data_IF_160244155759
#
_entry.id   IF_160244155759
#
_cell.length_a   1.000
_cell.length_b   1.000
_cell.length_c   1.000
_cell.angle_alpha   90.00
_cell.angle_beta   90.00
_cell.angle_gamma   90.00
#
_symmetry.space_group_name_H-M   'P 1'
#
loop_
_entity.id
_entity.type
_entity.pdbx_description
1 polymer ?
#
# COMPACT_ATOMS: atom_id res chain seq x y z
N UNK A 1 46.40 -44.97 26.16
CA UNK A 1 46.78 -43.53 25.16
C UNK A 1 45.88 -43.76 24.07
N UNK A 2 45.77 -45.09 23.02
CA UNK A 2 44.63 -45.21 22.01
C UNK A 2 42.98 -44.95 21.80
N UNK A 3 43.17 -44.56 23.07
CA UNK A 3 41.18 -44.69 23.32
C UNK A 3 40.63 -43.20 23.25
N UNK A 4 41.66 -42.30 23.71
CA UNK A 4 41.62 -41.21 23.72
C UNK A 4 41.40 -40.16 22.60
N UNK A 5 42.48 -40.77 21.33
CA UNK A 5 42.64 -40.51 20.19
C UNK A 5 41.68 -40.54 19.19
N UNK A 6 40.54 -41.64 19.52
CA UNK A 6 39.63 -41.86 18.54
C UNK A 6 38.33 -41.25 19.23
N UNK A 7 38.35 -40.82 20.09
CA UNK A 7 36.64 -39.45 20.98
C UNK A 7 37.41 -38.55 20.39
N UNK A 8 38.68 -38.09 20.20
CA UNK A 8 39.17 -37.03 19.63
C UNK A 8 39.04 -36.39 17.99
N UNK A 9 38.37 -37.51 17.33
CA UNK A 9 38.37 -37.82 15.92
C UNK A 9 37.19 -37.49 15.66
N UNK A 10 36.26 -37.91 16.72
CA UNK A 10 34.83 -38.26 16.52
C UNK A 10 34.05 -36.83 16.89
N UNK A 11 34.61 -36.33 17.83
CA UNK A 11 34.24 -34.52 18.17
C UNK A 11 34.74 -33.58 17.41
N UNK A 12 35.94 -33.86 16.55
CA UNK A 12 36.06 -32.96 15.31
C UNK A 12 35.45 -33.14 14.11
N UNK A 13 34.77 -34.52 14.17
CA UNK A 13 33.58 -34.58 12.44
C UNK A 13 32.45 -33.92 12.78
N UNK A 14 32.03 -34.03 14.51
CA UNK A 14 30.60 -32.79 14.62
C UNK A 14 30.98 -31.52 14.49
N UNK A 15 32.52 -31.16 13.79
CA UNK A 15 32.16 -29.35 14.20
C UNK A 15 32.20 -28.85 12.06
N UNK A 16 32.21 -29.61 11.56
CA UNK A 16 32.09 -29.52 10.00
C UNK A 16 30.59 -29.45 9.50
N UNK A 17 30.02 -29.56 10.63
CA UNK A 17 28.59 -29.96 10.27
C UNK A 17 27.58 -28.71 10.43
N UNK A 18 28.40 -27.56 10.40
CA UNK A 18 27.25 -26.89 10.23
C UNK A 18 27.87 -25.57 9.09
N UNK A 19 28.16 -25.96 7.97
CA UNK A 19 28.02 -24.94 6.72
C UNK A 19 26.36 -24.62 6.09
N UNK A 20 26.50 -24.04 6.95
CA UNK A 20 25.04 -23.46 6.31
C UNK A 20 24.95 -23.17 4.53
N UNK A 21 24.97 -23.84 4.09
CA UNK A 21 25.08 -23.90 2.37
C UNK A 21 23.03 -23.51 1.90
N UNK A 22 22.62 -23.15 3.00
CA UNK A 22 21.58 -22.80 2.98
C UNK A 22 21.28 -21.53 1.23
N UNK A 23 21.26 -21.28 0.28
CA UNK A 23 21.13 -20.21 -0.25
C UNK A 23 20.58 -18.97 -0.29
N UNK A 24 21.46 -17.61 0.09
CA UNK A 24 20.97 -16.56 0.56
C UNK A 24 19.65 -16.46 -0.22
N UNK A 25 18.43 -16.61 0.13
CA UNK A 25 17.26 -16.08 -0.80
C UNK A 25 17.23 -14.45 -0.88
N UNK A 26 17.96 -14.16 -1.91
CA UNK A 26 18.09 -12.50 -1.99
C UNK A 26 16.55 -11.77 -2.30
N UNK A 27 16.33 -11.55 -1.20
CA UNK A 27 14.50 -10.78 -1.85
C UNK A 27 15.05 -9.43 -2.06
N UNK A 28 15.03 -9.04 -3.24
CA UNK A 28 15.02 -7.60 -3.71
C UNK A 28 13.73 -7.18 -3.29
N UNK A 29 14.02 -5.75 -2.84
CA UNK A 29 12.65 -4.59 -2.00
C UNK A 29 12.76 -3.46 -2.71
N UNK A 30 11.66 -3.20 -3.81
CA UNK A 30 11.72 -1.65 -4.64
C UNK A 30 10.82 -0.82 -3.71
N UNK A 31 10.53 0.13 -2.89
CA UNK A 31 9.91 1.05 -2.53
C UNK A 31 9.18 2.34 -3.19
N UNK A 32 8.55 2.66 -3.45
CA UNK A 32 8.08 3.40 -4.50
C UNK A 32 6.94 4.55 -3.50
N UNK A 33 7.32 5.57 -4.24
CA UNK A 33 6.13 6.77 -3.57
C UNK A 33 5.29 7.33 -3.98
N UNK A 34 3.92 6.79 -4.65
CA UNK A 34 3.27 7.48 -5.54
C UNK A 34 2.20 8.54 -4.89
N UNK A 35 2.24 9.90 -5.52
CA UNK A 35 1.69 10.86 -5.20
C UNK A 35 0.46 11.09 -6.02
N UNK A 36 -0.85 11.59 -5.86
CA UNK A 36 -1.60 12.22 -6.43
C UNK A 36 -2.34 13.01 -6.14
N UNK A 37 -2.48 14.63 -6.87
CA UNK A 37 -3.07 15.69 -6.29
C UNK A 37 -4.47 15.87 -6.93
N UNK A 38 -5.14 16.12 -6.05
CA UNK A 38 -6.81 16.61 -6.16
C UNK A 38 -6.94 16.66 -7.40
N UNK A 39 -6.50 17.77 -8.58
CA UNK A 39 -6.63 18.03 -9.94
C UNK A 39 -6.31 16.78 -11.05
N UNK A 40 -6.10 15.82 -10.54
CA UNK A 40 -5.69 15.06 -11.46
C UNK A 40 -6.07 13.60 -11.47
N UNK A 41 -7.14 13.25 -10.80
CA UNK A 41 -8.08 12.56 -10.64
C UNK A 41 -9.03 12.63 -11.41
N UNK A 42 -9.64 11.16 -12.49
CA UNK A 42 -10.43 11.17 -13.28
C UNK A 42 -11.51 10.23 -12.40
N UNK A 43 -12.75 11.04 -13.57
CA UNK A 43 -13.88 10.14 -13.01
C UNK A 43 -14.48 9.36 -13.70
N UNK A 44 -14.84 8.12 -13.30
CA UNK A 44 -15.36 6.87 -14.45
C UNK A 44 -16.91 6.84 -13.84
N UNK A 45 -17.78 7.54 -15.02
CA UNK A 45 -19.04 7.77 -15.08
C UNK A 45 -19.70 6.40 -14.89
N UNK A 46 -19.24 5.08 -15.51
CA UNK A 46 -19.84 3.77 -15.73
C UNK A 46 -19.41 3.23 -14.06
N UNK A 47 -18.19 3.12 -13.80
CA UNK A 47 -18.02 2.18 -12.29
C UNK A 47 -18.67 3.40 -11.37
N UNK A 48 -18.84 4.85 -11.60
CA UNK A 48 -19.19 5.72 -10.22
C UNK A 48 -18.11 5.75 -9.51
N UNK A 49 -16.68 5.74 -9.79
CA UNK A 49 -15.29 5.80 -9.04
C UNK A 49 -14.43 6.46 -9.75
N UNK A 50 -13.89 8.02 -8.43
CA UNK A 50 -12.39 8.13 -8.93
C UNK A 50 -11.37 7.39 -8.66
N UNK A 51 -10.21 7.11 -10.16
CA UNK A 51 -9.40 6.60 -10.42
C UNK A 51 -7.88 7.78 -10.63
N UNK A 52 -7.11 6.88 -10.35
CA UNK A 52 -5.76 7.56 -10.63
C UNK A 52 -4.68 6.63 -11.10
N UNK A 53 -3.92 6.72 -12.62
CA UNK A 53 -3.15 5.81 -13.17
C UNK A 53 -2.16 6.02 -13.25
N UNK A 54 -0.93 4.97 -12.34
CA UNK A 54 0.91 5.03 -12.07
C UNK A 54 1.19 4.06 -13.09
N UNK A 55 1.87 4.94 -13.49
CA UNK A 55 2.99 4.15 -14.38
C UNK A 55 4.03 3.74 -13.16
N UNK A 56 4.41 2.03 -13.43
CA UNK A 56 4.86 1.49 -12.48
C UNK A 56 5.95 0.13 -13.49
N UNK A 57 6.83 0.59 -14.10
CA UNK A 57 7.95 -0.22 -14.90
C UNK A 57 8.36 -1.42 -14.13
N UNK A 58 8.61 -1.00 -12.84
CA UNK A 58 9.39 -1.77 -12.05
C UNK A 58 8.34 -3.26 -11.66
N UNK A 59 6.60 -3.30 -11.81
CA UNK A 59 6.22 -4.36 -11.80
C UNK A 59 6.06 -4.98 -12.97
N UNK A 60 7.40 -5.47 -13.25
CA UNK A 60 7.45 -6.67 -14.45
C UNK A 60 6.37 -7.84 -14.39
N UNK A 61 6.60 -8.56 -15.81
CA UNK A 61 6.08 -9.80 -15.65
C UNK A 61 6.43 -11.18 -14.34
N UNK A 62 7.76 -10.40 -14.29
CA UNK A 62 7.71 -11.51 -13.01
C UNK A 62 7.94 -10.98 -11.98
N UNK A 63 7.81 -10.02 -11.45
CA UNK A 63 7.27 -9.43 -10.07
C UNK A 63 5.46 -9.34 -9.93
N UNK A 64 5.30 -9.44 -11.15
CA UNK A 64 3.75 -9.34 -11.16
C UNK A 64 3.21 -10.91 -10.55
N UNK A 65 3.53 -12.01 -11.61
CA UNK A 65 3.64 -12.99 -11.34
C UNK A 65 4.09 -13.96 -9.87
N UNK A 66 5.27 -13.46 -9.43
CA UNK A 66 6.62 -14.26 -8.22
C UNK A 66 6.33 -13.51 -7.37
N UNK A 67 6.29 -11.95 -7.37
CA UNK A 67 6.12 -11.48 -6.35
C UNK A 67 5.35 -11.09 -5.37
N UNK A 68 5.82 -10.48 -4.44
CA UNK A 68 4.43 -9.66 -3.63
C UNK A 68 4.74 -8.21 -3.38
N UNK A 69 3.43 -7.88 -3.28
CA UNK A 69 3.36 -6.23 -2.49
C UNK A 69 2.51 -6.09 -1.95
N UNK A 70 3.04 -5.33 -1.19
CA UNK A 70 1.71 -3.92 -0.52
C UNK A 70 1.16 -2.89 -1.07
N UNK A 71 0.33 -1.71 -0.85
CA UNK A 71 -0.36 -0.50 -1.26
C UNK A 71 -0.46 0.25 0.58
N UNK A 72 0.13 1.21 0.47
CA UNK A 72 -0.13 1.76 1.85
C UNK A 72 -0.29 3.25 1.57
N UNK A 73 -2.11 3.95 2.31
CA UNK A 73 -1.79 4.60 2.08
C UNK A 73 -1.37 5.50 3.31
N UNK A 74 -0.26 6.80 3.00
CA UNK A 74 0.39 7.60 3.64
C UNK A 74 -0.43 8.68 4.32
N UNK A 75 -0.46 9.11 5.96
CA UNK A 75 -0.92 10.18 6.47
C UNK A 75 -0.27 10.88 6.93
N UNK A 76 0.19 12.12 6.64
CA UNK A 76 1.12 13.06 7.46
C UNK A 76 0.52 14.01 8.78
N UNK A 77 1.50 13.64 9.62
CA UNK A 77 0.75 14.12 10.86
C UNK A 77 0.95 15.79 10.99
N UNK A 78 -0.44 16.51 11.13
CA UNK A 78 0.08 17.69 11.36
C UNK A 78 0.98 17.59 13.13
N UNK A 79 1.73 19.01 12.74
CA UNK A 79 2.97 19.11 13.95
C UNK A 79 1.89 19.69 15.09
N UNK A 80 0.60 19.94 14.99
CA UNK A 80 0.16 21.29 16.18
C UNK A 80 -0.87 20.21 17.16
N UNK A 81 -1.28 18.79 16.06
CA UNK A 81 -1.97 17.95 17.22
C UNK A 81 -0.87 17.10 17.31
N UNK A 82 0.01 16.74 17.48
CA UNK A 82 1.58 15.74 17.42
C UNK A 82 1.12 14.36 17.00
N UNK A 83 0.20 14.27 16.78
CA UNK A 83 -0.11 13.04 15.35
C UNK A 83 1.24 12.67 14.47
N UNK A 84 1.55 11.78 14.73
CA UNK A 84 3.13 10.83 14.13
C UNK A 84 2.35 10.51 12.59
N UNK A 85 3.46 10.61 11.77
CA UNK A 85 3.01 10.43 10.66
C UNK A 85 2.46 8.57 10.57
N UNK A 86 1.79 8.21 10.08
CA UNK A 86 0.86 7.01 10.01
C UNK A 86 0.84 6.41 8.77
N UNK A 87 0.64 5.10 8.67
CA UNK A 87 0.31 4.21 7.03
C UNK A 87 -0.59 3.30 7.45
N UNK A 88 -1.84 3.33 6.40
CA UNK A 88 -2.70 2.42 6.74
C UNK A 88 -2.88 1.27 5.16
N UNK A 89 -2.96 0.19 5.74
CA UNK A 89 -2.46 -0.63 4.04
C UNK A 89 -3.68 -0.34 3.55
N UNK A 90 -4.21 -1.19 2.02
CA UNK A 90 -4.57 -0.90 1.41
C UNK A 90 -5.44 -2.36 1.21
N UNK A 91 -6.54 -2.60 1.09
CA UNK A 91 -7.91 -1.58 0.37
C UNK A 91 -8.60 -1.26 2.21
N UNK A 92 -8.61 0.51 2.18
CA UNK A 92 -9.28 0.94 3.48
C UNK A 92 -10.72 1.69 3.14
N UNK A 93 -11.46 1.07 4.32
CA UNK A 93 -12.65 2.56 4.26
C UNK A 93 -12.82 3.49 5.42
N UNK A 94 -13.13 4.85 4.61
CA UNK A 94 -13.09 5.86 6.26
C UNK A 94 -14.38 6.21 6.16
N UNK A 95 -14.81 6.15 7.13
CA UNK A 95 -15.90 6.94 7.37
C UNK A 95 -15.70 8.54 7.25
N UNK A 96 -16.61 9.09 6.78
CA UNK A 96 -16.77 10.64 5.65
C UNK A 96 -17.89 11.50 6.53
N UNK A 97 -17.36 12.83 6.65
CA UNK A 97 -18.92 13.95 6.89
C UNK A 97 -18.37 14.88 6.06
N UNK A 98 -19.97 14.97 5.62
CA UNK A 98 -19.77 16.17 4.73
C UNK A 98 -20.27 17.72 5.21
N UNK A 99 -20.97 18.48 5.23
CA UNK A 99 -21.95 19.70 5.32
C UNK A 99 -22.11 20.14 3.77
N UNK A 100 -23.54 20.12 3.84
CA UNK A 100 -23.93 19.87 2.63
C UNK A 100 -24.82 21.49 2.88
N UNK A 101 -24.86 22.33 2.28
CA UNK A 101 -25.83 23.59 1.94
C UNK A 101 -27.18 23.36 1.22
N UNK A 102 -28.19 23.29 2.25
CA UNK A 102 -29.73 22.88 1.81
C UNK A 102 -29.96 24.84 0.91
N UNK A 103 -29.77 24.88 0.05
CA UNK A 103 -30.13 26.05 -0.76
C UNK A 103 -31.68 26.30 -0.57
N UNK A 104 -32.19 25.72 -0.45
CA UNK A 104 -34.09 26.09 -0.04
C UNK A 104 -34.34 26.73 1.86
N UNK A 105 -33.64 25.63 2.61
CA UNK A 105 -33.57 26.76 4.11
C UNK A 105 -32.17 27.07 4.30
N UNK A 106 -31.42 27.28 3.57
CA UNK A 106 -29.97 27.70 4.00
C UNK A 106 -29.18 27.41 5.15
N UNK A 107 -29.66 26.16 5.36
CA UNK A 107 -28.92 25.33 6.76
C UNK A 107 -27.93 24.59 5.96
N UNK A 108 -26.78 24.25 6.86
CA UNK A 108 -25.58 23.05 6.62
C UNK A 108 -26.31 21.38 7.19
N UNK A 109 -26.19 20.95 6.27
CA UNK A 109 -26.79 19.47 6.96
C UNK A 109 -25.53 18.34 7.13
N UNK A 110 -25.41 17.46 7.86
CA UNK A 110 -24.15 16.78 8.12
C UNK A 110 -24.68 15.51 6.98
N UNK A 111 -23.68 15.15 5.89
CA UNK A 111 -24.18 13.89 5.19
C UNK A 111 -23.10 13.35 5.46
N UNK A 112 -23.45 11.88 5.94
CA UNK A 112 -22.55 10.85 6.57
C UNK A 112 -22.30 9.90 5.20
N UNK A 113 -21.06 8.90 4.68
CA UNK A 113 -21.07 8.09 4.03
C UNK A 113 -19.78 7.43 4.27
N UNK A 114 -19.41 6.42 3.24
CA UNK A 114 -18.17 5.87 3.48
C UNK A 114 -17.21 6.19 2.21
N UNK A 115 -16.00 6.22 2.23
CA UNK A 115 -15.02 6.25 1.32
C UNK A 115 -14.56 4.70 1.13
N UNK A 116 -14.19 4.58 0.03
CA UNK A 116 -13.73 2.96 0.18
C UNK A 116 -12.17 3.24 -1.19
N UNK A 117 -10.92 3.41 -0.44
CA UNK A 117 -10.00 3.17 -1.30
C UNK A 117 -9.65 1.51 -1.79
N UNK A 118 -9.31 1.62 -2.77
CA UNK A 118 -8.82 0.12 -3.39
C UNK A 118 -8.07 0.59 -4.61
N UNK A 119 -7.69 -0.65 -4.62
CA UNK A 119 -6.43 -0.66 -5.93
C UNK A 119 -6.30 -2.17 -7.11
N UNK A 120 -6.20 -1.29 -8.18
CA UNK A 120 -5.51 -2.52 -9.37
C UNK A 120 -4.26 -2.96 -9.60
N UNK A 121 -3.26 -3.64 -9.80
CA UNK A 121 -2.39 -3.91 -9.99
C UNK A 121 -2.07 -4.49 -11.17
N UNK A 122 -1.57 -4.15 -12.29
CA UNK A 122 -0.99 -5.02 -13.25
C UNK A 122 0.27 -4.86 -13.72
N UNK A 123 0.45 -5.43 -14.81
CA UNK A 123 2.09 -5.48 -15.58
C UNK A 123 2.41 -4.05 -15.87
N UNK A 124 3.79 -3.23 -14.82
CA UNK A 124 3.39 -1.63 -15.75
C UNK A 124 2.84 -0.66 -15.11
N UNK A 125 2.10 -0.92 -14.28
CA UNK A 125 0.86 0.02 -13.46
C UNK A 125 0.38 -0.27 -12.17
N UNK A 126 -0.03 0.99 -11.44
CA UNK A 126 -0.91 0.52 -10.49
C UNK A 126 -2.10 1.45 -11.07
N UNK A 127 -3.69 1.20 -10.20
CA UNK A 127 -4.72 2.28 -10.74
C UNK A 127 -5.10 2.05 -9.11
N UNK A 128 -4.89 3.56 -8.46
CA UNK A 128 -5.82 3.67 -7.29
C UNK A 128 -7.19 4.00 -7.27
N UNK A 129 -7.87 3.73 -6.82
CA UNK A 129 -9.28 3.90 -6.95
C UNK A 129 -10.02 4.13 -5.69
N UNK A 130 -10.83 5.29 -5.99
CA UNK A 130 -11.68 5.91 -4.44
C UNK A 130 -13.33 5.81 -4.91
N UNK A 131 -14.18 5.36 -4.18
CA UNK A 131 -15.68 5.10 -4.07
C UNK A 131 -16.34 5.51 -2.70
N UNK A 132 -17.47 6.44 -3.20
CA UNK A 132 -18.16 6.55 -2.58
C UNK A 132 -19.78 5.79 -2.14
N UNK A 133 -19.56 5.58 -0.79
CA UNK A 133 -21.11 4.66 -0.34
C UNK A 133 -22.87 5.42 -0.62
N UNK A 134 -22.44 6.63 -0.86
CA UNK A 134 -23.74 7.22 -1.34
C UNK A 134 -23.96 7.49 -2.86
N UNK A 135 -23.13 7.44 -3.51
CA UNK A 135 -22.83 7.76 -4.68
C UNK A 135 -23.11 9.18 -4.86
N UNK A 136 -22.78 10.10 -4.15
CA UNK A 136 -22.41 11.10 -4.10
C UNK A 136 -20.86 11.61 -4.48
N UNK A 137 -21.13 12.33 -5.64
CA UNK A 137 -19.90 12.80 -5.52
C UNK A 137 -19.96 14.04 -6.26
N UNK A 138 -19.38 14.61 -5.29
CA UNK A 138 -19.37 16.35 -5.06
C UNK A 138 -18.53 16.71 -6.05
N UNK A 139 -19.12 18.36 -6.14
CA UNK A 139 -17.76 19.07 -7.41
C UNK A 139 -16.96 18.84 -7.35
N UNK A 140 -16.08 18.46 -5.98
CA UNK A 140 -14.73 18.34 -5.91
C UNK A 140 -13.95 16.83 -6.19
N UNK A 141 -12.81 16.47 -6.42
CA UNK A 141 -12.31 15.63 -7.12
C UNK A 141 -11.64 15.46 -5.40
N UNK A 142 -11.39 13.97 -5.17
CA UNK A 142 -10.43 13.47 -3.74
C UNK A 142 -9.54 14.68 -3.56
N UNK A 143 -9.23 14.62 -2.08
CA UNK A 143 -8.21 15.20 -1.82
C UNK A 143 -6.60 15.17 -2.56
N UNK A 144 -6.04 15.89 -1.97
CA UNK A 144 -3.68 14.68 -2.43
C UNK A 144 -4.25 13.87 -1.33
N UNK A 145 -3.53 12.89 -1.92
CA UNK A 145 -3.17 11.28 -1.29
C UNK A 145 -1.65 11.13 -1.89
N UNK A 146 -0.93 10.33 -0.73
CA UNK A 146 0.28 9.89 -0.48
C UNK A 146 -0.17 8.55 -1.07
N UNK A 147 0.63 7.33 -1.05
CA UNK A 147 0.84 6.36 -1.48
C UNK A 147 2.35 5.40 -1.06
N UNK A 148 2.22 4.60 -0.38
CA UNK A 148 3.64 4.19 -0.76
C UNK A 148 3.18 2.41 -0.95
N UNK A 149 4.06 2.21 -1.89
CA UNK A 149 4.20 0.31 -2.58
C UNK A 149 5.40 -0.35 -2.96
N UNK A 150 5.44 -1.18 -2.02
CA UNK A 150 6.48 -2.44 -1.95
C UNK A 150 6.26 -3.77 -2.42
N UNK A 151 7.22 -3.51 -3.42
CA UNK A 151 7.28 -4.37 -4.17
C UNK A 151 8.45 -5.80 -3.65
N UNK A 152 8.41 -7.21 -3.52
CA UNK A 152 8.81 -7.96 -3.05
C UNK A 152 9.43 -9.46 -3.95
N UNK A 153 10.60 -8.95 -4.41
CA UNK A 153 11.02 -10.28 -5.42
C UNK A 153 12.59 -10.79 -5.26
#
# INVERSE_FOLDING_TARGET
>A
MKKYILLAVIGALFLVSCQDNSPECKYHTTTLNLNVKQPDWKFDDNAKQFYYHFDVPEITSYVYNYGNWSICREYFGDAKDQSGDYQVALPQSIYMVEEVLDTVTNTFTPVYYTQHLDYRLGIGYVDIQVTNSDYFYGQDNPEDMSFRLQLIY
#
